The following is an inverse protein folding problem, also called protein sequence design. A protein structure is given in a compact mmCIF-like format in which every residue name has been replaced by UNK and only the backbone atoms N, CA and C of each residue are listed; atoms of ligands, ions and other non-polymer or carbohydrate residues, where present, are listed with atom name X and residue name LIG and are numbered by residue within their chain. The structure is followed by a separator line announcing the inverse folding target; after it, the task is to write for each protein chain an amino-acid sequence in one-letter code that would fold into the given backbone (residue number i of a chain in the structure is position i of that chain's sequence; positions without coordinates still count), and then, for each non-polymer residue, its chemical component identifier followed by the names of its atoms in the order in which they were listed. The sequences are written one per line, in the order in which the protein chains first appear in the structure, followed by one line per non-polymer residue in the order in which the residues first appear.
data_IF_198498013301
#
_entry.id   IF_198498013301
#
_cell.length_a   1.000
_cell.length_b   1.000
_cell.length_c   1.000
_cell.angle_alpha   90.00
_cell.angle_beta   90.00
_cell.angle_gamma   90.00
#
_symmetry.space_group_name_H-M   'P 1'
#
loop_
_entity.id
_entity.type
_entity.pdbx_description
1 polymer ?
#
# COMPACT_ATOMS: atom_id res chain seq x y z
N UNK A 1 -10.22 -5.00 5.33
CA UNK A 1 -9.94 -5.68 4.09
C UNK A 1 -9.17 -6.82 4.31
N UNK A 2 -9.66 -7.51 3.37
CA UNK A 2 -8.44 -8.07 2.79
C UNK A 2 -7.26 -7.85 1.54
N UNK A 3 -6.08 -7.78 1.84
CA UNK A 3 -5.31 -6.82 1.12
C UNK A 3 -4.25 -8.03 0.54
N UNK A 4 -3.63 -9.15 0.81
CA UNK A 4 -2.80 -9.89 0.42
C UNK A 4 -3.05 -10.12 -1.07
N UNK A 5 -2.15 -9.41 -1.97
CA UNK A 5 -2.27 -9.80 -3.25
C UNK A 5 -2.45 -11.56 -3.93
N UNK A 6 -1.21 -12.13 -3.11
CA UNK A 6 -1.16 -14.13 -3.79
C UNK A 6 -2.66 -14.76 -3.10
N UNK A 7 -2.97 -13.93 -1.62
CA UNK A 7 -3.93 -15.04 -1.52
C UNK A 7 -4.98 -15.14 -1.89
N UNK A 8 -5.49 -13.42 -2.75
CA UNK A 8 -6.82 -13.10 -3.61
C UNK A 8 -6.75 -13.81 -4.91
N UNK A 9 -5.98 -15.14 -5.59
CA UNK A 9 -5.89 -15.81 -6.43
C UNK A 9 -6.56 -17.24 -5.68
N UNK A 10 -6.09 -17.39 -4.35
CA UNK A 10 -6.72 -18.95 -3.61
C UNK A 10 -8.16 -18.53 -3.21
N UNK A 11 -8.38 -17.53 -2.68
CA UNK A 11 -10.05 -17.39 -1.70
C UNK A 11 -10.31 -16.15 -2.76
N UNK A 12 -11.04 -15.71 -3.95
CA UNK A 12 -11.60 -14.80 -4.29
C UNK A 12 -12.60 -14.34 -3.97
N UNK A 13 -14.05 -15.18 -3.65
CA UNK A 13 -14.91 -14.81 -2.58
C UNK A 13 -14.75 -14.22 -1.18
N UNK A 14 -13.95 -14.39 -0.81
CA UNK A 14 -13.80 -14.00 0.70
C UNK A 14 -13.49 -12.42 0.49
N UNK A 15 -12.72 -11.92 -0.56
CA UNK A 15 -12.37 -10.82 -0.97
C UNK A 15 -13.20 -9.80 -1.33
N UNK A 16 -14.12 -10.59 -1.95
CA UNK A 16 -15.53 -9.75 -2.45
C UNK A 16 -16.73 -9.81 -1.18
N UNK A 17 -16.47 -10.89 -0.33
CA UNK A 17 -17.56 -10.68 0.78
C UNK A 17 -16.81 -9.08 1.64
N UNK A 18 -15.44 -9.74 2.35
CA UNK A 18 -14.65 -8.59 2.99
C UNK A 18 -15.08 -7.00 2.39
N UNK A 19 -14.31 -7.03 1.06
CA UNK A 19 -14.06 -5.70 0.55
C UNK A 19 -15.32 -5.10 0.08
N UNK A 20 -16.16 -5.94 -0.81
CA UNK A 20 -17.15 -5.12 -1.15
C UNK A 20 -18.27 -4.94 -0.76
N UNK A 21 -18.41 -6.15 -0.23
CA UNK A 21 -19.57 -6.32 0.90
C UNK A 21 -19.82 -5.53 2.18
N UNK A 22 -18.11 -5.66 2.80
CA UNK A 22 -18.02 -4.96 4.05
C UNK A 22 -18.05 -3.25 3.77
N UNK A 23 -17.61 -2.94 2.79
CA UNK A 23 -17.87 -1.61 2.27
C UNK A 23 -19.00 -0.68 2.80
N UNK A 24 -19.75 -2.15 1.53
CA UNK A 24 -21.52 -1.85 1.57
C UNK A 24 -22.18 -1.25 3.18
N UNK A 25 -21.88 -2.29 3.74
CA UNK A 25 -22.52 -2.37 5.12
C UNK A 25 -21.75 -1.05 5.62
N UNK A 26 -20.54 -0.45 5.71
CA UNK A 26 -20.18 0.42 6.49
C UNK A 26 -21.06 1.83 5.72
N UNK A 27 -20.99 1.93 4.43
CA UNK A 27 -21.71 3.03 3.98
C UNK A 27 -23.04 3.20 4.58
N UNK A 28 -23.39 1.63 4.46
CA UNK A 28 -25.09 1.64 5.00
C UNK A 28 -24.93 2.41 6.73
N UNK A 29 -24.31 1.73 7.42
CA UNK A 29 -23.99 2.32 8.62
C UNK A 29 -24.07 3.73 8.83
N UNK A 30 -23.18 4.06 8.19
CA UNK A 30 -22.52 5.33 7.81
C UNK A 30 -23.83 6.16 7.48
N UNK A 31 -24.32 6.05 6.48
CA UNK A 31 -25.95 6.68 6.35
C UNK A 31 -26.73 6.40 7.60
N UNK A 32 -26.87 5.35 8.02
CA UNK A 32 -27.50 5.65 9.32
C UNK A 32 -27.46 6.06 10.33
N UNK A 33 -26.51 6.45 10.81
CA UNK A 33 -25.98 6.76 11.33
C UNK A 33 -25.35 8.69 11.45
N UNK A 34 -25.78 9.03 10.07
CA UNK A 34 -25.76 10.54 9.71
C UNK A 34 -24.11 11.33 10.35
N UNK A 35 -23.18 9.88 9.73
CA UNK A 35 -21.56 11.04 10.33
C UNK A 35 -21.53 11.91 9.15
N UNK A 36 -20.78 12.74 9.65
CA UNK A 36 -20.24 13.60 9.38
C UNK A 36 -19.05 13.48 7.94
N UNK A 37 -18.47 12.77 8.04
CA UNK A 37 -17.54 12.52 7.01
C UNK A 37 -17.17 10.04 7.22
N UNK A 38 -17.18 9.98 6.04
CA UNK A 38 -16.85 8.35 5.96
C UNK A 38 -15.58 8.74 4.91
N UNK A 39 -14.20 8.08 5.52
CA UNK A 39 -12.87 7.63 4.84
C UNK A 39 -12.89 6.70 4.64
N UNK A 40 -12.94 6.32 3.21
CA UNK A 40 -12.70 4.71 2.90
C UNK A 40 -11.62 4.74 2.30
N UNK A 41 -10.99 3.68 2.66
CA UNK A 41 -9.79 3.08 2.52
C UNK A 41 -9.37 2.35 1.17
N UNK A 42 -9.04 2.67 -0.12
CA UNK A 42 -8.45 2.55 -1.40
C UNK A 42 -6.74 1.82 -0.86
N UNK A 43 -6.55 1.82 -2.38
CA UNK A 43 -5.58 1.34 -2.42
C UNK A 43 -4.82 1.98 -4.13
N UNK A 44 -4.01 2.13 -4.28
CA UNK A 44 -3.23 2.30 -5.63
C UNK A 44 -2.89 1.41 -6.42
N UNK A 45 -3.15 0.20 -5.93
CA UNK A 45 -3.45 -1.03 -7.03
C UNK A 45 -4.39 -0.87 -7.81
N UNK A 46 -5.30 -0.08 -7.42
CA UNK A 46 -7.01 -0.21 -8.39
C UNK A 46 -6.32 0.33 -9.64
N UNK A 47 -5.15 0.98 -9.98
CA UNK A 47 -4.30 1.41 -11.25
C UNK A 47 -3.69 0.73 -12.39
N UNK A 48 -3.76 -0.89 -11.56
CA UNK A 48 -2.72 -1.65 -11.93
C UNK A 48 -1.34 -0.90 -12.35
N UNK A 49 -0.58 -1.15 -13.72
CA UNK A 49 0.36 -0.79 -14.50
C UNK A 49 0.08 0.69 -15.04
N UNK A 50 1.23 1.54 -14.44
CA UNK A 50 0.70 2.75 -14.87
C UNK A 50 0.56 2.99 -16.76
N UNK A 51 0.01 3.85 -16.91
CA UNK A 51 -0.18 3.95 -18.34
C UNK A 51 0.62 5.55 -18.81
N UNK A 52 0.46 6.16 -17.60
CA UNK A 52 1.61 7.44 -17.21
C UNK A 52 1.97 7.49 -15.78
N UNK A 53 2.98 8.56 -15.49
CA UNK A 53 3.48 8.27 -14.12
C UNK A 53 3.83 10.21 -14.33
N UNK A 54 3.63 11.01 -12.88
CA UNK A 54 3.01 10.03 -11.66
C UNK A 54 1.38 10.15 -12.02
N UNK A 55 0.70 9.06 -11.33
CA UNK A 55 0.02 8.66 -11.54
C UNK A 55 -1.83 9.52 -11.21
N UNK A 56 -2.47 10.36 -11.68
CA UNK A 56 -3.03 10.85 -10.72
C UNK A 56 -4.38 10.26 -10.85
N UNK A 57 -4.96 11.11 -10.07
CA UNK A 57 -6.74 10.49 -9.64
C UNK A 57 -7.81 10.11 -11.01
N UNK A 58 -7.75 10.94 -12.00
CA UNK A 58 -7.99 10.69 -12.96
C UNK A 58 -7.59 9.47 -13.95
N UNK A 59 -6.26 8.61 -13.85
CA UNK A 59 -5.68 7.54 -14.56
C UNK A 59 -7.01 6.40 -14.42
N UNK A 60 -6.61 5.62 -15.30
CA UNK A 60 -8.08 4.34 -15.55
C UNK A 60 -8.10 3.33 -14.68
N UNK A 61 -8.83 3.19 -14.15
CA UNK A 61 -8.70 1.76 -12.94
C UNK A 61 -8.43 0.69 -14.10
N UNK A 62 -7.59 -0.13 -13.56
CA UNK A 62 -7.02 -1.54 -14.46
C UNK A 62 -7.08 -2.62 -13.33
N UNK A 63 -7.90 -3.25 -13.12
CA UNK A 63 -7.95 -4.30 -12.34
C UNK A 63 -6.96 -6.04 -12.60
N UNK A 64 -5.52 -5.94 -12.38
CA UNK A 64 -4.59 -6.67 -12.42
C UNK A 64 -4.53 -7.98 -11.62
N UNK A 65 -5.45 -7.88 -10.90
CA UNK A 65 -5.69 -9.26 -9.89
C UNK A 65 -7.14 -9.20 -9.01
N UNK A 66 -7.86 -10.34 -8.34
CA UNK A 66 -8.99 -10.28 -7.94
C UNK A 66 -8.86 -9.40 -6.60
N UNK A 67 -7.65 -9.03 -5.83
CA UNK A 67 -7.67 -7.78 -4.58
C UNK A 67 -7.98 -6.42 -5.55
N UNK A 68 -7.61 -6.50 -6.88
CA UNK A 68 -7.44 -5.05 -7.11
C UNK A 68 -9.30 -4.44 -7.21
N UNK A 69 -9.76 -5.72 -8.59
CA UNK A 69 -11.03 -5.55 -8.78
C UNK A 69 -11.89 -5.65 -7.41
N UNK A 70 -11.48 -6.14 -6.06
CA UNK A 70 -12.56 -6.31 -5.29
C UNK A 70 -12.37 -4.81 -4.55
N UNK A 71 -11.31 -4.16 -4.53
CA UNK A 71 -10.89 -2.35 -4.13
C UNK A 71 -11.50 -1.42 -5.16
N UNK A 72 -11.30 -1.92 -6.42
CA UNK A 72 -12.40 -0.94 -7.29
C UNK A 72 -14.14 -1.25 -7.23
N UNK A 73 -14.33 -2.19 -7.08
CA UNK A 73 -15.60 -2.44 -6.90
C UNK A 73 -16.30 -2.25 -5.15
N UNK A 74 -15.08 -1.96 -4.32
CA UNK A 74 -15.68 -1.57 -2.93
C UNK A 74 -15.40 0.13 -2.92
N UNK A 75 -14.41 0.62 -3.92
CA UNK A 75 -14.64 2.21 -4.52
C UNK A 75 -15.82 2.63 -5.16
N UNK A 76 -16.46 1.74 -6.17
CA UNK A 76 -17.74 2.34 -6.74
C UNK A 76 -18.77 1.91 -5.92
N UNK A 77 -18.73 1.38 -5.06
CA UNK A 77 -20.05 1.25 -3.98
C UNK A 77 -19.76 2.69 -3.07
N UNK A 78 -18.79 2.89 -2.87
CA UNK A 78 -18.75 4.44 -1.58
C UNK A 78 -19.06 5.45 -2.68
N UNK A 79 -18.22 5.83 -4.07
CA UNK A 79 -19.37 6.22 -4.76
C UNK A 79 -20.57 6.78 -5.07
N UNK A 80 -21.01 5.52 -5.56
CA UNK A 80 -22.83 5.49 -4.96
C UNK A 80 -23.11 5.59 -4.47
N UNK A 81 -22.83 5.38 -3.36
CA UNK A 81 -23.90 5.77 -1.69
C UNK A 81 -23.32 7.55 -1.41
N UNK A 82 -22.54 8.09 -1.68
CA UNK A 82 -22.23 9.47 -1.90
C UNK A 82 -23.07 10.47 -3.29
N UNK A 83 -22.88 9.75 -4.28
CA UNK A 83 -23.97 10.18 -5.63
C UNK A 83 -25.36 9.78 -4.80
N UNK A 84 -26.02 8.91 -4.80
CA UNK A 84 -27.00 8.77 -4.94
C UNK A 84 -27.56 9.48 -3.48
N UNK A 85 -26.90 9.04 -2.29
CA UNK A 85 -28.03 9.24 -1.43
C UNK A 85 -27.01 10.63 -0.72
N UNK A 86 -26.13 11.47 -0.83
CA UNK A 86 -25.66 12.77 -0.38
C UNK A 86 -24.48 11.98 0.90
N UNK A 87 -24.14 10.81 1.13
CA UNK A 87 -23.20 10.57 2.16
C UNK A 87 -21.55 11.02 1.69
N UNK A 88 -21.13 11.19 2.93
CA UNK A 88 -19.80 12.36 2.63
C UNK A 88 -18.67 11.45 2.41
N UNK A 89 -18.43 10.21 1.89
CA UNK A 89 -17.95 10.04 1.41
C UNK A 89 -15.93 10.06 0.82
N UNK A 90 -15.11 10.21 1.08
CA UNK A 90 -14.18 10.39 1.03
C UNK A 90 -12.98 9.04 0.84
N UNK A 91 -12.81 9.04 -0.56
CA UNK A 91 -12.10 7.66 -0.89
C UNK A 91 -10.14 7.75 -0.72
N UNK A 92 -10.09 7.25 -0.01
CA UNK A 92 -8.33 7.80 0.28
C UNK A 92 -7.37 6.09 -0.41
N UNK A 93 -6.43 6.68 -1.58
CA UNK A 93 -5.86 5.46 -2.35
C UNK A 93 -4.11 6.27 -2.17
N UNK A 94 -3.71 5.35 -0.73
CA UNK A 94 -2.48 5.23 -0.01
C UNK A 94 -1.81 4.43 -1.53
N UNK A 95 -0.20 5.14 -1.67
CA UNK A 95 0.65 3.94 -2.02
C UNK A 95 1.48 3.07 -1.45
N UNK A 96 2.46 2.50 -1.55
CA UNK A 96 3.23 1.57 -0.93
C UNK A 96 3.31 2.02 0.47
N UNK A 97 2.65 1.85 1.23
CA UNK A 97 3.14 2.27 2.92
C UNK A 97 3.86 1.07 3.70
N UNK A 98 4.87 1.52 4.20
CA UNK A 98 6.17 0.54 4.99
C UNK A 98 6.29 1.48 5.91
N UNK A 99 7.06 0.66 6.61
CA UNK A 99 7.01 0.99 8.56
C UNK A 99 7.18 -0.16 9.51
N UNK A 100 7.16 0.32 10.69
CA UNK A 100 7.23 -0.55 11.61
C UNK A 100 6.16 -1.53 12.15
N UNK A 101 5.64 -2.58 11.87
CA UNK A 101 4.65 -3.86 12.26
C UNK A 101 4.05 -4.47 10.72
N UNK A 102 4.70 -3.60 9.50
CA UNK A 102 4.88 -4.23 8.26
C UNK A 102 4.33 -6.00 8.15
N UNK A 103 3.81 -5.95 7.89
CA UNK A 103 3.70 -7.78 7.49
C UNK A 103 4.21 -8.34 6.32
N UNK A 104 4.77 -9.44 7.08
CA UNK A 104 6.13 -10.59 6.37
C UNK A 104 5.90 -10.73 4.83
N UNK A 105 4.95 -10.15 4.44
CA UNK A 105 4.08 -10.48 3.04
C UNK A 105 4.69 -9.16 2.06
N UNK A 106 4.94 -7.65 2.77
CA UNK A 106 5.66 -7.09 1.95
C UNK A 106 7.18 -7.22 2.01
N UNK A 107 7.95 -6.51 0.75
CA UNK A 107 9.51 -6.55 0.38
C UNK A 107 10.18 -6.05 1.54
N UNK A 108 10.06 -5.07 2.52
CA UNK A 108 10.83 -4.21 3.06
C UNK A 108 10.97 -4.99 4.27
N UNK A 109 9.92 -5.33 4.74
CA UNK A 109 10.04 -6.41 6.39
C UNK A 109 10.67 -7.64 5.75
N UNK A 110 10.42 -8.31 5.02
CA UNK A 110 10.96 -9.38 4.20
C UNK A 110 12.77 -9.09 4.06
N UNK A 111 13.29 -8.33 3.09
CA UNK A 111 14.19 -8.38 3.24
C UNK A 111 15.05 -7.69 4.56
N UNK A 112 14.48 -7.03 5.67
CA UNK A 112 15.29 -6.60 6.79
C UNK A 112 14.99 -7.57 7.63
N UNK A 113 14.00 -8.66 8.19
CA UNK A 113 14.01 -10.19 8.80
C UNK A 113 15.17 -10.92 8.40
N UNK A 114 15.19 -11.50 7.04
CA UNK A 114 16.19 -12.37 7.03
C UNK A 114 17.67 -11.70 6.88
N UNK A 115 18.20 -10.31 6.74
CA UNK A 115 19.48 -9.72 7.30
C UNK A 115 19.46 -9.82 8.71
N UNK A 116 18.63 -9.68 9.19
CA UNK A 116 18.57 -9.29 10.84
C UNK A 116 18.56 -11.29 11.53
N UNK A 117 17.85 -12.12 10.75
CA UNK A 117 18.04 -13.41 11.39
C UNK A 117 19.46 -13.97 10.37
N UNK A 118 20.57 -13.17 10.41
CA UNK A 118 21.94 -13.67 10.01
C UNK A 118 22.37 -14.17 8.44
N UNK A 119 21.15 -13.85 7.27
CA UNK A 119 21.52 -14.46 6.00
C UNK A 119 22.09 -13.26 5.53
N UNK A 120 23.15 -14.13 4.71
CA UNK A 120 23.94 -12.85 3.91
C UNK A 120 23.39 -13.59 2.29
N UNK A 121 22.89 -14.40 1.97
CA UNK A 121 22.01 -15.00 0.74
C UNK A 121 20.46 -14.54 1.02
N UNK A 122 20.21 -13.34 0.55
CA UNK A 122 18.70 -13.09 0.52
C UNK A 122 17.65 -13.71 -0.69
N UNK A 123 16.76 -14.50 -0.02
CA UNK A 123 15.82 -14.75 -1.13
C UNK A 123 14.69 -13.56 -1.41
N UNK A 124 14.66 -12.95 -2.97
CA UNK A 124 13.30 -11.77 -3.14
C UNK A 124 12.73 -12.25 -4.48
N UNK A 125 11.88 -11.50 -4.98
CA UNK A 125 11.21 -11.82 -6.22
C UNK A 125 11.99 -11.37 -7.17
N UNK A 126 11.31 -10.65 -8.21
CA UNK A 126 11.83 -9.54 -9.26
C UNK A 126 12.26 -8.08 -8.55
N UNK A 127 13.24 -7.87 -9.12
CA UNK A 127 14.11 -6.62 -8.33
C UNK A 127 13.64 -5.45 -9.55
N UNK A 128 13.19 -5.73 -10.72
CA UNK A 128 12.71 -4.71 -11.24
C UNK A 128 11.91 -3.51 -11.32
N UNK A 129 10.70 -4.29 -10.68
CA UNK A 129 9.42 -3.22 -10.47
C UNK A 129 9.86 -1.93 -9.54
N UNK A 130 9.05 -0.37 -10.36
CA UNK A 130 9.25 0.59 -9.01
C UNK A 130 7.98 0.83 -8.19
N UNK A 131 8.20 1.15 -7.11
CA UNK A 131 6.87 1.50 -6.32
C UNK A 131 7.34 3.25 -5.67
N UNK A 132 6.31 3.42 -5.27
CA UNK A 132 6.53 4.87 -4.67
C UNK A 132 6.18 4.41 -3.02
N UNK A 133 7.21 4.83 -2.20
CA UNK A 133 6.77 3.70 -0.73
C UNK A 133 6.50 4.94 0.10
N UNK A 134 5.57 5.24 0.39
CA UNK A 134 5.24 6.48 2.03
C UNK A 134 5.56 5.56 3.43
N UNK A 135 5.98 6.39 4.19
CA UNK A 135 6.31 6.03 5.40
C UNK A 135 5.19 6.18 6.42
N UNK A 136 4.51 5.01 7.07
CA UNK A 136 3.32 4.78 7.89
C UNK A 136 2.51 6.48 8.53
N UNK A 137 3.79 6.68 9.28
CA UNK A 137 3.60 8.03 9.85
C UNK A 137 2.73 9.07 8.87
N UNK A 138 3.31 9.45 7.62
CA UNK A 138 2.72 10.01 6.13
C UNK A 138 1.41 9.62 5.87
N UNK A 139 1.24 8.59 5.96
CA UNK A 139 -0.09 7.96 5.23
C UNK A 139 -1.21 7.93 6.38
N UNK A 140 -0.40 7.67 7.53
CA UNK A 140 -1.60 8.34 8.90
C UNK A 140 -2.00 9.92 8.95
N UNK A 141 -0.66 10.81 9.13
CA UNK A 141 -0.91 12.17 8.22
C UNK A 141 -2.25 12.29 7.17
N UNK A 142 -1.71 11.75 6.76
CA UNK A 142 -2.84 12.05 4.97
C UNK A 142 -4.46 11.20 5.22
N UNK A 143 -4.50 10.09 5.92
CA UNK A 143 -5.59 9.41 6.60
C UNK A 143 -6.58 10.32 7.46
N UNK A 144 -5.53 11.60 8.69
CA UNK A 144 -6.08 12.88 9.29
C UNK A 144 -6.30 13.42 8.38
N UNK A 145 -5.40 14.15 7.73
CA UNK A 145 -5.99 15.49 6.41
C UNK A 145 -7.21 15.18 5.99
N UNK A 146 -7.48 14.05 5.40
CA UNK A 146 -8.38 13.58 4.23
C UNK A 146 -9.50 13.50 5.44
N UNK A 147 -9.91 13.50 6.37
CA UNK A 147 -10.58 13.44 7.86
C UNK A 147 -11.36 14.82 7.87
N UNK A 148 -10.12 15.79 8.28
CA UNK A 148 -10.43 16.90 8.42
C UNK A 148 -10.85 18.09 7.42
N UNK A 149 -10.35 17.82 5.96
CA UNK A 149 -10.59 18.72 5.37
C UNK A 149 -11.73 18.87 4.63
N UNK A 150 -12.39 19.97 4.29
CA UNK A 150 -13.48 20.55 3.98
C UNK A 150 -13.70 20.26 2.57
N UNK A 151 -15.14 20.25 2.28
CA UNK A 151 -15.52 20.33 0.64
C UNK A 151 -14.46 19.51 -0.42
N UNK A 152 -14.08 18.38 0.40
CA UNK A 152 -13.87 17.10 -0.46
C UNK A 152 -14.60 16.01 -0.24
N UNK A 153 -16.14 15.83 -0.29
CA UNK A 153 -16.75 14.71 -0.60
C UNK A 153 -16.98 14.69 -1.60
N UNK A 154 -17.14 13.04 -1.69
CA UNK A 154 -17.31 12.51 -3.26
C UNK A 154 -16.01 12.28 -3.83
N UNK A 155 -15.05 12.74 -3.20
CA UNK A 155 -13.54 12.60 -4.05
C UNK A 155 -12.78 11.19 -3.72
N UNK A 156 -11.60 10.77 -4.79
CA UNK A 156 -10.83 10.01 -4.40
C UNK A 156 -9.46 11.05 -4.72
N UNK A 157 -8.63 10.45 -3.79
CA UNK A 157 -7.43 11.24 -3.53
C UNK A 157 -6.44 10.46 -3.04
N UNK A 158 -5.07 10.42 -3.89
CA UNK A 158 -3.95 9.82 -3.39
C UNK A 158 -3.19 10.23 -2.07
N UNK A 159 -2.63 9.51 -1.71
CA UNK A 159 -1.84 9.78 -0.76
C UNK A 159 -0.30 8.80 -1.57
N UNK A 160 0.74 9.72 -1.98
CA UNK A 160 1.92 9.45 -1.92
C UNK A 160 3.02 10.01 -1.92
N UNK A 161 4.35 9.60 -1.95
CA UNK A 161 5.04 10.39 -1.69
C UNK A 161 5.70 11.51 -2.96
N UNK A 162 5.37 11.05 -4.29
CA UNK A 162 6.27 11.38 -5.52
C UNK A 162 7.34 10.91 -5.98
N UNK A 163 7.66 9.74 -5.26
CA UNK A 163 8.81 9.48 -5.50
C UNK A 163 8.60 7.79 -6.00
N UNK A 164 9.78 7.61 -6.51
CA UNK A 164 9.64 5.84 -7.50
C UNK A 164 10.96 5.47 -7.37
N UNK A 165 10.86 4.14 -6.72
CA UNK A 165 11.90 3.68 -6.46
C UNK A 165 12.16 2.26 -6.88
N UNK A 166 13.26 1.38 -7.04
CA UNK A 166 13.45 -0.07 -7.88
C UNK A 166 13.40 -0.76 -6.49
N UNK A 167 12.62 -2.60 -6.47
CA UNK A 167 13.09 -3.18 -5.67
C UNK A 167 14.70 -3.24 -5.35
N UNK A 168 15.48 -3.21 -6.27
CA UNK A 168 17.13 -3.10 -6.08
C UNK A 168 17.26 -2.21 -5.46
N UNK A 169 16.94 -0.81 -5.84
CA UNK A 169 17.73 0.27 -5.14
C UNK A 169 16.93 0.13 -3.37
N UNK A 170 15.69 -0.84 -3.26
CA UNK A 170 15.20 -0.46 -2.00
C UNK A 170 15.83 -1.53 -1.38
N UNK A 171 16.29 -2.92 -1.59
CA UNK A 171 17.23 -3.86 -1.43
C UNK A 171 18.55 -2.97 -0.85
N UNK A 172 19.38 -2.34 -1.90
CA UNK A 172 20.38 -1.93 -1.49
C UNK A 172 20.56 -0.78 -0.13
N UNK A 173 19.30 0.18 -0.17
CA UNK A 173 19.57 1.04 0.44
C UNK A 173 18.84 0.57 2.27
N UNK A 174 18.44 -0.82 1.93
CA UNK A 174 18.48 -1.32 3.54
C UNK A 174 19.58 -2.20 4.18
N UNK A 175 20.24 -2.74 3.10
CA UNK A 175 21.82 -3.27 3.44
C UNK A 175 22.50 -2.13 3.59
N UNK A 176 22.64 -0.87 3.27
CA UNK A 176 23.02 0.21 3.03
C UNK A 176 23.07 0.80 5.23
N UNK A 177 21.50 0.78 5.58
CA UNK A 177 20.69 1.36 6.39
C UNK A 177 21.36 0.18 7.80
N UNK A 178 21.83 -1.23 7.43
CA UNK A 178 21.92 -2.10 8.22
C UNK A 178 23.26 -2.80 8.58
N UNK A 179 24.30 -1.42 7.39
CA UNK A 179 25.66 -2.06 7.53
C UNK A 179 25.95 -3.59 7.13
N UNK A 180 24.89 -3.98 6.43
CA UNK A 180 25.09 -5.60 6.15
C UNK A 180 25.46 -5.75 4.46
N UNK A 181 26.48 -6.44 4.47
CA UNK A 181 26.77 -6.89 2.78
C UNK A 181 26.31 -8.57 2.70
N UNK A 182 25.42 -8.51 1.61
CA UNK A 182 24.74 -9.01 1.09
C UNK A 182 24.35 -9.68 -0.42
N UNK A 183 24.33 -10.44 -0.44
CA UNK A 183 24.10 -11.23 -2.01
C UNK A 183 22.64 -11.35 -2.03
N UNK A 184 22.07 -11.85 -3.30
CA UNK A 184 20.87 -11.96 -3.31
C UNK A 184 20.42 -12.81 -4.72
N UNK A 185 19.61 -13.84 -4.12
CA UNK A 185 19.09 -15.22 -5.35
C UNK A 185 17.95 -14.72 -5.78
N UNK A 186 17.19 -14.77 -6.62
CA UNK A 186 15.84 -15.00 -7.44
C UNK A 186 15.09 -16.24 -6.90
N UNK A 187 13.73 -15.89 -6.35
CA UNK A 187 13.40 -17.19 -5.74
C UNK A 187 12.57 -17.42 -6.72
N UNK A 188 12.24 -18.43 -7.14
CA UNK A 188 10.71 -19.05 -7.84
C UNK A 188 9.74 -18.89 -7.53
N UNK A 189 9.22 -18.89 -6.32
CA UNK A 189 8.20 -19.14 -5.58
C UNK A 189 7.90 -17.37 -5.26
N UNK A 190 8.71 -16.43 -5.32
CA UNK A 190 8.57 -15.51 -5.12
C UNK A 190 8.30 -14.25 -6.72
N UNK A 191 8.09 -15.25 -7.38
CA UNK A 191 8.01 -14.20 -9.03
C UNK A 191 6.63 -14.44 -9.01
N UNK A 192 5.89 -13.56 -9.65
CA UNK A 192 4.45 -13.69 -10.04
C UNK A 192 4.55 -13.28 -11.79
N UNK A 193 3.84 -14.13 -12.32
CA UNK A 193 3.94 -14.09 -13.41
C UNK A 193 3.47 -12.55 -14.30
N UNK A 194 4.77 -12.30 -15.67
CA UNK A 194 4.45 -11.21 -15.98
C UNK A 194 3.12 -10.32 -16.58
N UNK A 195 2.07 -11.08 -16.22
CA UNK A 195 1.03 -10.46 -16.57
C UNK A 195 0.12 -10.08 -15.76
N UNK A 196 1.41 -10.25 -14.42
CA UNK A 196 0.10 -10.37 -13.03
C UNK A 196 1.18 -9.23 -12.22
N UNK A 197 2.41 -8.60 -12.60
CA UNK A 197 3.10 -7.94 -11.76
C UNK A 197 2.58 -6.29 -12.06
N UNK A 198 2.60 -5.59 -11.78
CA UNK A 198 2.31 -3.82 -11.88
C UNK A 198 3.50 -3.49 -11.68
N UNK A 199 4.05 -2.99 -12.58
CA UNK A 199 5.91 -2.81 -13.08
C UNK A 199 6.17 -0.96 -12.75
N UNK A 200 5.13 -0.17 -12.96
CA UNK A 200 5.62 0.99 -11.84
C UNK A 200 4.26 1.83 -10.98
N UNK A 201 4.58 2.02 -9.88
CA UNK A 201 3.59 3.10 -9.06
C UNK A 201 4.47 4.25 -8.70
N UNK A 202 3.91 5.36 -9.35
CA UNK A 202 4.50 6.15 -8.31
C UNK A 202 3.56 7.52 -8.88
N UNK A 203 2.87 7.72 -7.45
CA UNK A 203 1.71 8.62 -7.56
C UNK A 203 1.51 10.04 -7.68
N UNK A 204 0.76 10.66 -7.88
CA UNK A 204 0.84 12.08 -7.89
C UNK A 204 0.57 12.46 -6.74
N UNK A 205 0.80 13.25 -6.15
CA UNK A 205 0.08 13.92 -5.17
C UNK A 205 -0.42 15.77 -4.58
N UNK A 206 -0.44 15.88 -5.84
CA UNK A 206 -0.66 17.64 -6.29
C UNK A 206 -1.88 17.62 -5.52
N UNK A 207 -3.20 16.92 -5.72
CA UNK A 207 -4.13 16.51 -5.67
C UNK A 207 -4.34 17.12 -3.57
N UNK A 208 -4.35 15.95 -2.68
CA UNK A 208 -3.99 16.06 -1.93
C UNK A 208 -3.06 17.12 -0.77
N UNK A 209 -1.91 17.89 -1.45
CA UNK A 209 -1.89 18.65 -1.12
C UNK A 209 -1.92 20.19 -1.70
N UNK A 210 -2.80 20.34 -1.80
CA UNK A 210 -3.83 21.51 -3.00
C UNK A 210 -5.14 21.41 -1.88
N UNK A 211 -5.64 20.39 -1.46
CA UNK A 211 -6.83 20.21 -0.38
C UNK A 211 -6.37 20.51 0.51
N UNK A 212 -5.31 20.00 1.64
CA UNK A 212 -4.81 19.99 2.66
C UNK A 212 -3.32 20.66 2.93
N UNK A 213 -2.90 20.94 4.02
CA UNK A 213 -1.43 21.17 4.40
C UNK A 213 -0.59 20.21 4.46
N UNK A 214 -1.04 18.85 3.97
CA UNK A 214 -0.55 17.89 4.26
C UNK A 214 1.06 17.11 2.98
N UNK A 215 2.25 16.93 3.72
CA UNK A 215 3.29 16.66 2.90
C UNK A 215 3.67 15.37 3.43
N UNK A 216 4.37 15.11 2.53
CA UNK A 216 5.25 13.60 3.21
C UNK A 216 6.40 14.37 3.59
N UNK A 217 6.73 14.16 5.00
CA UNK A 217 8.18 14.69 5.86
C UNK A 217 9.05 13.77 6.13
N UNK A 218 8.69 12.59 5.63
CA UNK A 218 9.68 11.22 5.99
C UNK A 218 10.35 10.78 4.95
N UNK A 219 12.16 11.08 4.39
CA UNK A 219 12.30 10.59 3.63
C UNK A 219 12.42 8.84 3.49
N UNK A 220 13.26 7.99 2.79
CA UNK A 220 12.72 6.64 2.59
C UNK A 220 13.84 6.33 3.51
N UNK A 221 15.24 7.02 3.52
CA UNK A 221 16.24 6.60 3.91
C UNK A 221 15.98 6.49 5.59
N UNK A 222 14.99 7.78 6.23
CA UNK A 222 14.70 7.60 7.42
C UNK A 222 13.86 7.04 7.82
N UNK A 223 12.60 6.98 6.58
CA UNK A 223 11.43 5.67 7.16
C UNK A 223 12.75 4.37 6.88
N UNK A 224 13.13 3.98 6.40
CA UNK A 224 14.08 2.37 6.55
C UNK A 224 15.33 2.24 7.75
N UNK A 225 15.71 3.34 8.19
CA UNK A 225 16.08 3.38 9.16
C UNK A 225 15.00 3.17 10.81
N UNK A 226 14.34 3.92 10.36
CA UNK A 226 13.33 4.17 11.96
C UNK A 226 12.65 2.11 11.54
N UNK A 227 12.50 1.69 10.50
CA UNK A 227 11.76 0.57 10.23
C UNK A 227 13.07 -0.77 10.67
N UNK A 228 14.20 -0.47 10.37
CA UNK A 228 15.03 -1.60 10.90
C UNK A 228 15.25 -1.33 12.19
N UNK A 229 15.64 -0.28 12.88
CA UNK A 229 15.48 -0.27 14.29
C UNK A 229 14.24 -0.86 15.20
N UNK A 230 13.16 -1.30 14.23
CA UNK A 230 11.75 -1.96 15.40
C UNK A 230 11.93 -3.23 15.09
N UNK A 231 12.08 -3.75 13.43
CA UNK A 231 12.76 -5.13 12.86
C UNK A 231 13.83 -5.51 14.03
N UNK A 232 15.14 -5.05 14.01
CA UNK A 232 16.21 -5.47 14.55
C UNK A 232 16.19 -5.86 16.00
N UNK A 233 14.85 -5.19 16.82
CA UNK A 233 14.42 -5.33 17.92
C UNK A 233 13.99 -6.70 18.27
N UNK A 234 15.05 -7.99 19.78
CA UNK A 234 14.78 -9.50 19.35
C UNK A 234 12.99 -9.53 19.92
N UNK A 235 12.65 -9.14 20.71
CA UNK A 235 11.50 -9.14 20.97
C UNK A 235 10.27 -8.76 19.53
N UNK A 236 10.47 -7.79 18.75
CA UNK A 236 9.35 -8.02 17.55
C UNK A 236 9.76 -8.99 16.45
N UNK A 237 11.55 -9.01 15.72
CA UNK A 237 11.66 -10.09 15.26
C UNK A 237 11.24 -11.54 15.37
N UNK A 238 11.49 -11.88 16.65
CA UNK A 238 10.73 -13.22 17.29
C UNK A 238 9.33 -13.61 16.31
N UNK A 239 8.55 -12.30 16.30
CA UNK A 239 7.35 -12.93 15.68
C UNK A 239 7.53 -12.87 14.23
N UNK A 240 8.44 -12.79 13.68
CA UNK A 240 8.75 -13.31 12.25
C UNK A 240 9.50 -13.69 11.26
N UNK A 241 8.96 -14.59 10.65
CA UNK A 241 9.33 -15.96 10.29
C UNK A 241 10.29 -15.94 9.32
N UNK A 242 11.44 -15.85 9.15
CA UNK A 242 12.56 -15.26 7.63
C UNK A 242 12.89 -16.40 6.88
N UNK A 243 12.47 -17.42 7.41
CA UNK A 243 12.95 -18.58 6.56
C UNK A 243 11.39 -18.80 5.75
N UNK A 244 10.67 -18.10 5.62
CA UNK A 244 9.23 -18.90 5.11
C UNK A 244 8.89 -17.97 4.03
N UNK A 245 8.28 -18.14 2.70
CA UNK A 245 7.74 -17.49 2.08
C UNK A 245 6.35 -16.83 2.59
N UNK A 246 5.44 -15.72 3.30
CA UNK A 246 4.26 -15.74 3.72
C UNK A 246 3.53 -15.07 2.39
N UNK A 247 2.50 -15.93 2.30
CA UNK A 247 1.38 -15.79 1.24
C UNK A 247 0.36 -15.39 1.73
#
# INVERSE_FOLDING_TARGET
ALIAIPYSYVAPDSYVDTNIKGTLNMCQAARQAGVDRIVVTSTSEVYGTAVEVPISETHPRQPQSPYSATKIGADAIAESFHNAFGVPVVIARPFNTYGPRQSARAIIPTIISQIASGMRTIKVGDLSPTRDFNFVEDTCRGFIALAEAGGIEGRNINIASGTEVSMAETLRLISEVMGADVDYVVDPERLRPSKREVRRLCGDNRLITSLTDWRPQVSLREGLGRTVAWFTDPANLARYKADIYNR
#
